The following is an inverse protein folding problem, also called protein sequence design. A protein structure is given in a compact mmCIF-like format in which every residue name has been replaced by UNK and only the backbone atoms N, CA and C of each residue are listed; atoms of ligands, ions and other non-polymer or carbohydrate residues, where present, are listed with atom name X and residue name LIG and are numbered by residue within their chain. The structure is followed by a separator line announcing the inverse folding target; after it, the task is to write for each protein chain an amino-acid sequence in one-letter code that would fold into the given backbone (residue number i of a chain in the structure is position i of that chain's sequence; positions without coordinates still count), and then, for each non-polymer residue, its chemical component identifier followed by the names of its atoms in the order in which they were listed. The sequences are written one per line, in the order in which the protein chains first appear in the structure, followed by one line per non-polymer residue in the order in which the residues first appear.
data_IF_205032819528
#
_entry.id   IF_205032819528
#
_cell.length_a   1.000
_cell.length_b   1.000
_cell.length_c   1.000
_cell.angle_alpha   90.00
_cell.angle_beta   90.00
_cell.angle_gamma   90.00
#
_symmetry.space_group_name_H-M   'P 1'
#
loop_
_entity.id
_entity.type
_entity.pdbx_description
1 polymer ?
#
# COMPACT_ATOMS: atom_id res chain seq x y z
N UNK A 1 -8.31 -19.08 12.92
CA UNK A 1 -7.83 -19.75 12.26
C UNK A 1 -7.13 -18.98 11.82
N UNK A 2 -5.18 -19.15 11.78
CA UNK A 2 -4.12 -18.92 10.82
C UNK A 2 -5.37 -19.46 9.24
N UNK A 3 -4.94 -17.97 8.49
CA UNK A 3 -4.76 -18.43 7.78
C UNK A 3 -3.69 -19.07 6.94
N UNK A 4 -3.94 -19.78 6.14
CA UNK A 4 -2.73 -20.87 5.70
C UNK A 4 -1.99 -19.64 4.91
N UNK A 5 -0.60 -19.50 4.73
CA UNK A 5 -0.27 -18.85 3.60
C UNK A 5 0.10 -19.68 2.16
N UNK A 6 0.22 -18.91 1.24
CA UNK A 6 0.97 -19.90 -0.26
C UNK A 6 -0.54 -19.20 -0.91
N UNK A 7 -1.67 -18.55 -0.91
CA UNK A 7 -2.47 -18.28 -2.05
C UNK A 7 -1.82 -17.17 -2.53
N UNK A 8 -2.53 -16.82 -4.04
CA UNK A 8 -1.87 -16.16 -4.99
C UNK A 8 -3.25 -16.06 -5.88
N UNK A 9 -3.54 -14.70 -6.29
CA UNK A 9 -4.73 -14.17 -6.80
C UNK A 9 -4.34 -12.35 -7.23
N UNK A 10 -5.34 -12.32 -8.38
CA UNK A 10 -5.33 -11.30 -9.19
C UNK A 10 -6.13 -10.27 -8.17
N UNK A 11 -6.14 -8.40 -8.25
CA UNK A 11 -7.05 -8.13 -7.40
C UNK A 11 -8.50 -8.38 -8.03
N UNK A 12 -9.39 -7.81 -6.84
CA UNK A 12 -10.91 -7.96 -6.75
C UNK A 12 -10.94 -7.26 -7.63
N UNK A 13 -12.26 -7.73 -8.04
CA UNK A 13 -13.54 -5.84 -8.92
C UNK A 13 -13.43 -4.77 -7.85
N UNK A 14 -13.63 -5.01 -6.35
CA UNK A 14 -13.68 -4.12 -5.44
C UNK A 14 -12.34 -3.45 -4.89
N UNK A 15 -11.05 -4.15 -4.97
CA UNK A 15 -9.91 -3.55 -5.14
C UNK A 15 -9.30 -2.78 -6.19
N UNK A 16 -10.04 -3.22 -7.42
CA UNK A 16 -9.54 -2.24 -8.26
C UNK A 16 -10.84 -1.06 -8.73
N UNK A 17 -11.96 -0.98 -8.43
CA UNK A 17 -12.71 -0.18 -8.08
C UNK A 17 -11.78 1.06 -6.73
N UNK A 18 -11.60 0.61 -5.56
CA UNK A 18 -11.47 1.03 -4.94
C UNK A 18 -9.80 1.95 -4.94
N UNK A 19 -8.93 1.01 -6.00
CA UNK A 19 -7.76 1.78 -6.58
C UNK A 19 -7.91 2.82 -7.68
N UNK A 20 -8.96 2.35 -8.62
CA UNK A 20 -9.35 3.28 -9.62
C UNK A 20 -9.63 4.68 -9.47
N UNK A 21 -10.30 4.81 -8.13
CA UNK A 21 -10.44 5.93 -7.19
C UNK A 21 -9.02 6.81 -7.19
N UNK A 22 -7.83 6.27 -7.36
CA UNK A 22 -6.44 6.96 -7.02
C UNK A 22 -5.83 7.57 -8.34
N UNK A 23 -5.67 6.32 -8.64
CA UNK A 23 -4.96 5.91 -10.23
C UNK A 23 -5.73 5.71 -11.47
N UNK A 24 -7.08 5.93 -11.66
CA UNK A 24 -7.45 5.80 -12.56
C UNK A 24 -7.22 5.15 -13.88
N UNK A 25 -6.67 5.04 -14.68
CA UNK A 25 -6.59 4.29 -16.15
C UNK A 25 -4.93 3.71 -16.02
N UNK A 26 -3.88 4.39 -15.08
CA UNK A 26 -2.91 4.58 -15.13
C UNK A 26 -1.87 3.34 -14.55
N UNK A 27 -2.40 2.61 -14.00
CA UNK A 27 -2.62 1.02 -13.51
C UNK A 27 -2.77 -0.23 -14.34
N UNK A 28 -1.90 -0.60 -15.08
CA UNK A 28 -2.32 -2.19 -15.85
C UNK A 28 -3.00 -3.05 -15.11
N UNK A 29 -4.11 -3.24 -14.33
CA UNK A 29 -4.60 -3.65 -12.89
C UNK A 29 -4.82 -5.34 -12.83
N UNK A 30 -5.30 -5.38 -13.89
CA UNK A 30 -4.95 -7.18 -15.01
C UNK A 30 -3.69 -7.94 -14.95
N UNK A 31 -2.37 -6.98 -14.52
CA UNK A 31 -1.06 -7.63 -14.21
C UNK A 31 -0.88 -7.96 -12.91
N UNK A 32 -1.61 -7.13 -11.92
CA UNK A 32 -1.10 -7.22 -10.36
C UNK A 32 -1.75 -8.27 -9.71
N UNK A 33 -0.58 -8.94 -9.09
CA UNK A 33 -1.00 -10.12 -8.45
C UNK A 33 -0.87 -9.75 -6.52
N UNK A 34 -1.66 -10.44 -5.96
CA UNK A 34 -1.66 -10.24 -4.54
C UNK A 34 -1.45 -11.62 -3.79
N UNK A 35 -0.47 -12.05 -3.35
CA UNK A 35 0.25 -13.15 -2.67
C UNK A 35 0.12 -12.84 -0.98
N UNK A 36 -0.47 -13.61 -0.47
CA UNK A 36 -0.60 -14.18 0.62
C UNK A 36 0.09 -14.98 1.16
N UNK A 37 1.49 -14.14 1.12
CA UNK A 37 3.00 -15.26 1.17
C UNK A 37 4.26 -13.84 1.61
N UNK A 38 5.19 -14.21 2.06
CA UNK A 38 6.39 -13.66 2.12
C UNK A 38 7.32 -13.60 0.30
N UNK A 39 7.58 -12.00 0.33
CA UNK A 39 8.39 -11.54 -0.64
C UNK A 39 9.80 -12.66 -0.67
N UNK A 40 10.38 -12.55 0.30
CA UNK A 40 11.59 -13.18 0.87
C UNK A 40 11.55 -14.85 1.01
N UNK A 41 12.49 -15.53 0.22
CA UNK A 41 12.56 -17.10 0.89
C UNK A 41 12.65 -17.47 2.01
N UNK A 42 12.64 -18.49 2.79
CA UNK A 42 12.26 -18.74 3.75
C UNK A 42 11.32 -18.38 4.73
N UNK A 43 10.25 -17.17 4.34
CA UNK A 43 9.34 -16.68 5.00
C UNK A 43 10.32 -15.55 5.52
N UNK A 44 11.23 -15.18 5.36
CA UNK A 44 12.02 -14.53 6.23
C UNK A 44 11.47 -12.94 5.99
N UNK A 45 10.34 -12.21 4.87
CA UNK A 45 9.84 -11.30 5.08
C UNK A 45 9.13 -11.35 6.39
N UNK A 46 8.92 -9.88 7.64
CA UNK A 46 8.32 -9.88 8.70
C UNK A 46 6.86 -9.84 8.14
N UNK A 47 6.80 -10.99 9.50
CA UNK A 47 4.77 -11.25 8.95
C UNK A 47 4.50 -9.92 9.37
N UNK A 48 4.05 -9.06 9.95
CA UNK A 48 3.56 -7.54 10.00
C UNK A 48 3.78 -6.85 8.46
N UNK A 49 4.46 -7.35 7.61
CA UNK A 49 5.19 -6.10 6.64
C UNK A 49 4.43 -6.66 5.92
N UNK A 50 4.05 -5.49 4.65
CA UNK A 50 3.85 -5.66 3.34
C UNK A 50 5.12 -5.12 2.54
N UNK A 51 5.40 -5.71 1.46
CA UNK A 51 6.36 -5.22 0.44
C UNK A 51 5.39 -5.05 -1.17
N UNK A 52 5.79 -4.44 -2.03
CA UNK A 52 5.72 -4.37 -3.20
C UNK A 52 6.81 -4.54 -4.54
N UNK A 53 8.14 -5.28 -4.30
CA UNK A 53 9.45 -4.74 -5.19
C UNK A 53 9.12 -4.53 -6.50
N UNK A 54 8.36 -5.39 -7.33
CA UNK A 54 8.04 -6.04 -8.71
C UNK A 54 6.49 -5.52 -9.23
N UNK A 55 6.24 -4.83 -8.94
CA UNK A 55 4.47 -4.28 -9.45
C UNK A 55 3.00 -5.80 -8.40
N UNK A 56 4.08 -6.67 -7.54
CA UNK A 56 3.13 -6.99 -7.34
C UNK A 56 2.80 -7.10 -6.14
N UNK A 57 2.08 -7.24 -5.10
CA UNK A 57 1.71 -6.98 -3.85
C UNK A 57 2.13 -7.92 -2.59
N UNK A 58 2.49 -8.36 -1.48
CA UNK A 58 3.05 -9.22 -0.47
C UNK A 58 2.63 -9.07 0.22
N UNK A 59 1.55 -9.98 0.99
CA UNK A 59 0.97 -9.57 2.37
C UNK A 59 1.00 -11.17 3.39
N UNK A 60 1.29 -10.76 4.43
CA UNK A 60 1.35 -12.15 5.85
C UNK A 60 0.31 -12.46 6.51
N UNK A 61 0.40 -11.76 7.64
CA UNK A 61 -0.68 -11.46 8.63
C UNK A 61 -1.79 -10.22 8.48
N UNK A 62 -1.44 -9.40 7.42
CA UNK A 62 -2.14 -8.31 6.77
C UNK A 62 -2.95 -8.78 5.27
N UNK A 63 -2.71 -9.90 5.34
CA UNK A 63 -3.82 -10.02 3.94
C UNK A 63 -5.27 -10.45 4.30
N UNK A 64 -5.92 -9.95 3.43
CA UNK A 64 -7.72 -10.45 3.54
C UNK A 64 -7.85 -11.01 2.13
N UNK A 65 -9.17 -11.57 1.72
CA UNK A 65 -9.28 -12.08 0.50
C UNK A 65 -9.78 -10.96 -0.27
N UNK A 66 -10.13 -9.43 0.41
CA UNK A 66 -10.90 -8.28 -0.22
C UNK A 66 -10.66 -6.79 0.93
N UNK A 67 -9.51 -6.40 0.14
CA UNK A 67 -9.06 -5.20 0.70
C UNK A 67 -10.05 -4.06 0.91
N UNK A 68 -11.02 -3.91 0.03
CA UNK A 68 -12.22 -2.94 -0.44
C UNK A 68 -13.20 -3.37 0.50
N UNK A 69 -13.30 -4.37 1.24
CA UNK A 69 -14.48 -4.69 2.35
C UNK A 69 -14.05 -3.74 3.77
N UNK A 70 -12.69 -4.38 3.88
CA UNK A 70 -12.36 -4.19 5.39
C UNK A 70 -12.06 -2.74 5.67
N UNK A 71 -12.13 -2.48 6.87
CA UNK A 71 -11.76 -0.98 7.88
C UNK A 71 -10.42 -0.35 6.91
N UNK A 72 -10.72 1.06 7.23
CA UNK A 72 -9.81 2.02 7.26
C UNK A 72 -8.27 1.84 6.98
N UNK A 73 -7.48 0.87 7.57
CA UNK A 73 -6.73 0.71 7.80
C UNK A 73 -5.97 -0.25 6.80
N UNK A 74 -6.95 -1.45 6.33
CA UNK A 74 -6.58 -1.98 5.21
C UNK A 74 -6.74 -1.35 4.04
N UNK A 75 -7.33 -0.72 3.81
CA UNK A 75 -7.63 0.04 2.70
C UNK A 75 -6.67 0.87 2.09
N UNK A 76 -6.02 1.72 3.32
CA UNK A 76 -5.10 2.77 3.77
C UNK A 76 -3.98 1.99 3.08
N UNK A 77 -3.55 1.21 3.70
CA UNK A 77 -2.15 -0.11 3.81
C UNK A 77 -2.28 -0.31 1.89
N UNK A 78 -3.26 -1.27 1.59
CA UNK A 78 -3.54 -1.52 0.32
C UNK A 78 -3.44 -0.49 -1.07
N UNK A 79 -3.67 1.19 -0.43
CA UNK A 79 -3.53 2.29 -1.48
C UNK A 79 -1.97 1.95 -1.30
N UNK A 80 -1.74 2.50 -0.10
CA UNK A 80 -0.22 2.52 0.03
C UNK A 80 0.97 1.93 -1.36
N UNK A 81 0.37 0.09 -0.73
CA UNK A 81 1.11 -0.66 -1.72
C UNK A 81 1.00 -0.53 -3.14
N UNK A 82 -0.42 -0.36 -3.73
CA UNK A 82 -0.57 0.09 -4.41
C UNK A 82 0.02 1.56 -5.35
N UNK A 83 0.33 2.44 -4.83
CA UNK A 83 1.49 3.46 -5.18
C UNK A 83 2.94 2.71 -5.80
N UNK A 84 2.97 1.88 -4.93
CA UNK A 84 4.74 1.21 -5.49
C UNK A 84 4.20 0.51 -6.54
N UNK A 85 2.95 -0.16 -7.00
CA UNK A 85 3.10 -0.52 -8.04
C UNK A 85 2.79 0.02 -9.44
N UNK A 86 2.64 1.12 -9.06
CA UNK A 86 2.33 2.58 -10.05
C UNK A 86 3.41 3.22 -10.14
N UNK A 87 4.44 3.65 -9.22
CA UNK A 87 5.69 3.50 -9.35
C UNK A 87 6.75 2.32 -10.24
N UNK A 88 6.81 1.20 -9.99
CA UNK A 88 7.16 0.05 -10.71
C UNK A 88 6.82 0.30 -12.20
N UNK A 89 4.90 0.04 -12.27
CA UNK A 89 4.68 0.31 -14.05
C UNK A 89 5.21 1.33 -14.63
N UNK A 90 5.74 2.87 -13.71
CA UNK A 90 6.23 3.89 -14.22
C UNK A 90 7.27 4.07 -14.73
N UNK A 91 8.37 2.55 -14.26
CA UNK A 91 10.01 2.16 -14.62
C UNK A 91 10.60 3.15 -12.97
N UNK A 92 10.06 3.14 -12.22
CA UNK A 92 10.38 3.81 -11.12
C UNK A 92 11.17 2.77 -10.26
N UNK A 93 12.59 2.86 -9.81
CA UNK A 93 13.60 1.92 -8.93
C UNK A 93 12.43 1.89 -7.48
N UNK A 94 11.50 1.08 -7.77
CA UNK A 94 11.03 0.84 -6.07
C UNK A 94 12.12 0.04 -5.12
N UNK A 95 13.09 0.86 -4.18
CA UNK A 95 13.53 0.30 -3.30
C UNK A 95 12.25 -0.30 -1.97
N UNK A 96 11.47 -1.27 -2.23
CA UNK A 96 10.54 -1.72 -0.91
C UNK A 96 11.66 -1.90 0.64
N UNK A 97 11.72 -1.15 1.35
CA UNK A 97 11.73 -1.42 2.72
C UNK A 97 10.67 -1.13 3.47
N UNK A 98 10.27 -2.46 2.97
CA UNK A 98 8.64 -3.19 3.77
C UNK A 98 8.30 -2.40 5.28
N UNK A 99 7.22 -2.11 5.11
CA UNK A 99 6.69 -1.41 6.51
C UNK A 99 6.57 -1.95 7.82
N UNK A 100 8.10 -2.45 7.74
CA UNK A 100 7.98 -2.52 9.65
C UNK A 100 9.85 -2.28 9.79
N UNK A 101 10.43 -1.57 9.13
CA UNK A 101 11.95 -0.97 9.22
C UNK A 101 11.21 0.22 10.10
N UNK A 102 11.84 -0.03 11.55
CA UNK A 102 11.73 1.44 12.17
C UNK A 102 12.70 2.88 11.23
N UNK A 103 13.34 1.97 10.17
CA UNK A 103 14.38 3.29 9.77
C UNK A 103 13.62 3.71 7.99
N UNK A 104 12.45 3.18 7.51
CA UNK A 104 11.73 3.94 6.60
C UNK A 104 11.23 5.19 7.40
N UNK A 105 11.47 6.36 6.84
CA UNK A 105 10.93 7.83 7.08
C UNK A 105 9.83 7.71 6.61
N UNK A 106 8.74 7.76 7.45
CA UNK A 106 7.15 7.67 6.63
C UNK A 106 6.80 9.59 7.06
N UNK A 107 7.42 9.68 7.79
CA UNK A 107 6.79 11.88 8.07
C UNK A 107 7.56 12.13 6.85
N UNK A 108 6.15 13.06 6.85
CA UNK A 108 6.69 14.07 5.49
C UNK A 108 6.03 15.64 6.27
N UNK A 109 6.61 16.55 5.84
CA UNK A 109 6.14 17.81 5.54
C UNK A 109 5.51 18.60 4.20
N UNK A 110 4.37 19.04 4.56
CA UNK A 110 3.83 19.31 3.19
C UNK A 110 4.02 21.10 3.46
N UNK A 111 5.26 21.64 2.65
CA UNK A 111 5.60 22.88 2.63
C UNK A 111 5.26 23.43 1.80
N UNK A 112 4.34 23.11 1.07
CA UNK A 112 3.40 23.71 -0.05
C UNK A 112 4.36 24.15 -1.39
N UNK A 113 5.93 23.65 -0.84
CA UNK A 113 6.90 24.45 -2.13
C UNK A 113 7.29 22.75 -2.79
N UNK A 114 7.24 21.63 -2.54
CA UNK A 114 7.60 20.39 -2.89
C UNK A 114 6.31 19.88 -3.81
N UNK A 115 6.79 19.33 -4.78
CA UNK A 115 5.78 18.56 -5.89
C UNK A 115 6.12 16.87 -5.10
N UNK A 116 4.55 16.15 -5.68
CA UNK A 116 5.29 15.17 -4.84
C UNK A 116 6.48 14.16 -5.56
N UNK A 117 6.71 14.20 -6.68
CA UNK A 117 7.53 13.74 -7.28
C UNK A 117 9.28 14.00 -6.55
N UNK A 118 8.99 15.55 -5.84
CA UNK A 118 10.27 15.46 -5.10
C UNK A 118 10.06 14.85 -3.51
N UNK A 119 9.13 14.10 -3.30
CA UNK A 119 9.42 13.16 -2.05
C UNK A 119 10.30 11.68 -2.32
N UNK A 120 10.57 11.17 -1.26
CA UNK A 120 11.47 9.64 -1.18
C UNK A 120 9.58 9.02 -1.58
N UNK A 121 10.11 7.94 -1.81
CA UNK A 121 9.35 7.06 -2.67
C UNK A 121 8.18 6.13 -1.87
N UNK A 122 8.42 6.28 -0.31
CA UNK A 122 8.10 5.94 0.77
C UNK A 122 6.86 7.17 1.17
N UNK A 123 7.24 8.37 1.32
CA UNK A 123 6.34 9.68 1.00
C UNK A 123 5.53 9.73 0.29
N UNK A 124 5.83 9.50 -0.62
CA UNK A 124 4.99 9.40 -1.64
C UNK A 124 3.72 8.56 -2.00
N UNK A 125 4.17 7.63 -1.58
CA UNK A 125 3.15 6.33 -1.42
C UNK A 125 2.19 6.99 -0.04
N UNK A 126 2.35 7.23 1.18
CA UNK A 126 1.92 7.61 2.45
C UNK A 126 0.86 8.95 2.17
N UNK A 127 1.72 9.90 0.80
CA UNK A 127 1.03 10.97 0.97
C UNK A 127 -0.22 10.72 0.22
N UNK A 128 -0.12 9.77 -0.72
CA UNK A 128 -1.09 9.59 -1.42
C UNK A 128 -2.42 8.83 -0.93
N UNK A 129 -2.08 7.58 0.06
CA UNK A 129 -2.77 7.15 0.89
C UNK A 129 -3.10 7.82 1.84
N UNK A 130 -2.67 8.86 2.85
CA UNK A 130 -3.58 9.69 3.35
C UNK A 130 -4.42 10.75 3.11
N UNK A 131 -3.84 10.91 1.87
CA UNK A 131 -4.60 11.86 0.70
C UNK A 131 -6.35 11.33 0.05
N UNK A 132 -6.00 9.69 0.28
CA UNK A 132 -7.48 8.97 0.18
C UNK A 132 -8.19 8.87 0.93
N UNK A 133 -7.40 8.63 1.94
CA UNK A 133 -8.27 8.24 3.37
C UNK A 133 -8.88 9.33 3.93
N UNK A 134 -8.07 10.59 4.07
CA UNK A 134 -9.28 12.24 4.02
C UNK A 134 -9.62 12.25 3.11
N UNK A 135 -9.99 11.99 2.17
CA UNK A 135 -10.64 12.21 1.11
C UNK A 135 -12.20 11.56 0.91
N UNK A 136 -11.90 10.20 1.60
CA UNK A 136 -12.67 9.57 1.40
C UNK A 136 -14.01 8.89 3.07
N UNK A 137 -13.03 9.36 3.79
CA UNK A 137 -13.30 8.99 5.07
C UNK A 137 -13.69 10.14 6.39
N UNK A 138 -13.14 11.60 5.67
CA UNK A 138 -12.84 12.46 6.87
C UNK A 138 -12.09 12.80 7.32
N UNK A 139 -11.72 14.07 7.89
CA UNK A 139 -11.00 14.51 8.81
C UNK A 139 -10.77 13.82 10.31
N UNK A 140 -11.80 13.41 10.50
CA UNK A 140 -11.57 12.27 11.95
C UNK A 140 -11.23 11.15 12.41
N UNK A 141 -11.61 10.34 11.01
CA UNK A 141 -10.87 9.23 10.79
C UNK A 141 -9.11 9.18 10.24
N UNK A 142 -8.64 10.51 9.30
CA UNK A 142 -7.70 10.38 8.85
C UNK A 142 -6.86 11.17 10.41
N UNK A 143 -7.50 11.75 11.26
CA UNK A 143 -6.44 12.08 12.67
C UNK A 143 -5.98 10.64 13.18
N UNK A 144 -7.45 10.09 13.65
CA UNK A 144 -7.21 8.90 14.33
C UNK A 144 -6.09 8.04 14.12
N UNK A 145 -5.51 7.77 12.66
CA UNK A 145 -4.46 7.06 12.19
C UNK A 145 -3.41 6.92 12.76
N UNK A 146 -3.03 8.72 13.30
CA UNK A 146 -1.56 9.00 14.05
C UNK A 146 -1.87 8.44 15.53
N UNK A 147 -3.18 8.10 16.15
CA UNK A 147 -2.86 8.20 17.79
C UNK A 147 -3.83 9.02 17.84
N UNK A 148 -4.64 9.02 19.01
CA UNK A 148 -4.88 10.08 19.75
C UNK A 148 -3.53 10.42 20.41
N UNK A 149 -4.04 11.69 21.04
CA UNK A 149 -2.60 12.69 21.27
C UNK A 149 -3.29 12.24 23.03
#
# INVERSE_FOLDING_TARGET
MEKKEGALRLLTSGEIGLAKLVFGGSIIYGKVWVHHDSYFPFGLQNRNTAMSPNGELYFRDWYVPDFSKEGYSHKHLFIHEMVHVWQYQRGMWVKTRGLYSWLANYSYELDGSKLLKNYAMEQQAQIVADYHLLTSSGYAVWRNRFGKE
#
